data_IF_285280378993
#
_entry.id   IF_285280378993
#
_cell.length_a   1.000
_cell.length_b   1.000
_cell.length_c   1.000
_cell.angle_alpha   90.00
_cell.angle_beta   90.00
_cell.angle_gamma   90.00
#
_symmetry.space_group_name_H-M   'P 1'
#
loop_
_entity.id
_entity.type
_entity.pdbx_description
1 polymer ?
#
# COMPACT_ATOMS: atom_id res chain seq x y z
N UNK A 1 14.60 -5.53 -19.01
CA UNK A 1 14.03 -6.27 -18.75
C UNK A 1 12.78 -4.89 -17.37
N UNK A 2 11.68 -5.16 -17.76
CA UNK A 2 10.39 -4.39 -16.96
C UNK A 2 10.70 -4.12 -15.38
N UNK A 3 11.13 -3.42 -15.02
CA UNK A 3 11.58 -3.69 -13.51
C UNK A 3 10.27 -2.56 -13.07
N UNK A 4 8.78 -3.40 -12.72
CA UNK A 4 7.82 -3.21 -12.23
C UNK A 4 8.16 -3.30 -10.63
N UNK A 5 7.88 -2.66 -9.50
CA UNK A 5 8.59 -2.40 -8.31
C UNK A 5 7.06 -2.76 -7.75
N UNK A 6 7.18 -4.12 -7.30
CA UNK A 6 6.30 -4.80 -6.95
C UNK A 6 5.78 -4.79 -5.43
N UNK A 7 4.94 -4.76 -4.76
CA UNK A 7 4.61 -4.51 -3.44
C UNK A 7 4.00 -5.62 -2.58
N UNK A 8 5.36 -6.26 -1.91
CA UNK A 8 4.57 -6.90 -1.10
C UNK A 8 4.13 -7.44 0.54
N UNK A 9 3.21 -7.54 1.35
CA UNK A 9 2.31 -7.47 2.27
C UNK A 9 3.20 -8.81 2.94
N UNK A 10 3.70 -8.33 4.13
CA UNK A 10 3.93 -9.15 5.11
C UNK A 10 3.58 -8.86 6.44
N UNK A 11 3.97 -9.81 7.87
CA UNK A 11 3.28 -9.50 9.06
C UNK A 11 4.47 -8.96 9.84
N UNK A 12 5.40 -8.40 9.36
CA UNK A 12 6.69 -7.33 9.70
C UNK A 12 6.12 -6.46 10.15
N UNK A 13 5.16 -5.26 9.01
CA UNK A 13 4.47 -4.27 8.76
C UNK A 13 3.32 -4.41 9.24
N UNK A 14 3.10 -3.12 10.05
CA UNK A 14 1.73 -3.15 10.88
C UNK A 14 0.78 -2.83 9.52
N UNK A 15 -0.66 -3.52 9.31
CA UNK A 15 -1.86 -2.62 8.62
C UNK A 15 -2.16 -1.64 9.36
N UNK A 16 -3.05 -0.42 9.02
CA UNK A 16 -3.78 -0.03 9.93
C UNK A 16 -5.29 -0.20 9.73
N UNK A 17 -6.20 -0.04 10.35
CA UNK A 17 -7.26 -0.53 10.30
C UNK A 17 -8.44 -0.20 9.09
N UNK A 18 -8.30 0.70 8.34
CA UNK A 18 -8.34 0.95 7.34
C UNK A 18 -7.68 0.57 6.10
N UNK A 19 -6.72 -0.60 6.00
CA UNK A 19 -5.55 -0.70 5.48
C UNK A 19 -6.61 -1.73 3.96
N UNK A 20 -7.75 -2.67 4.62
CA UNK A 20 -8.87 -3.12 3.19
C UNK A 20 -9.61 -2.22 2.45
N UNK A 21 -10.09 -1.06 3.27
CA UNK A 21 -10.76 0.17 2.66
C UNK A 21 -9.80 0.95 2.06
N UNK A 22 -8.57 1.18 1.98
CA UNK A 22 -7.78 1.66 1.20
C UNK A 22 -7.63 0.85 -0.16
N UNK A 23 -7.64 -0.50 0.45
CA UNK A 23 -7.30 -1.10 -0.90
C UNK A 23 -8.64 -1.31 -1.89
N UNK A 24 -9.64 -0.73 -1.12
CA UNK A 24 -10.55 -1.73 -2.03
C UNK A 24 -11.61 -0.39 -2.76
N UNK A 25 -10.56 1.45 -2.20
CA UNK A 25 -10.54 2.53 -3.30
C UNK A 25 -9.79 2.65 -4.26
N UNK A 26 -9.32 1.70 -3.72
CA UNK A 26 -7.91 2.01 -5.43
C UNK A 26 -6.92 2.23 -5.65
N UNK A 27 -6.18 2.37 -4.18
CA UNK A 27 -5.18 2.53 -3.80
C UNK A 27 -3.97 1.63 -4.47
N UNK A 28 -2.95 2.41 -5.11
CA UNK A 28 -2.13 2.19 -6.03
C UNK A 28 -0.45 1.94 -5.36
N UNK A 29 -0.49 2.08 -4.65
CA UNK A 29 1.13 2.89 -3.96
C UNK A 29 0.52 2.69 -2.22
N UNK A 30 1.75 1.94 -1.91
CA UNK A 30 1.76 2.20 -0.17
C UNK A 30 3.63 2.44 -0.04
N UNK A 31 4.25 3.38 0.93
CA UNK A 31 5.17 3.31 1.47
C UNK A 31 4.96 2.70 3.16
N UNK A 32 6.43 2.55 3.53
CA UNK A 32 6.52 2.46 4.79
C UNK A 32 6.81 3.06 5.74
N UNK A 33 5.49 3.92 6.46
CA UNK A 33 5.67 4.61 7.41
C UNK A 33 6.31 4.48 8.99
N UNK A 34 6.64 4.62 9.54
CA UNK A 34 7.05 4.26 11.17
C UNK A 34 6.25 2.44 11.54
N UNK A 35 7.14 1.61 10.61
CA UNK A 35 6.26 0.20 10.13
C UNK A 35 4.96 -0.34 10.52
N UNK A 36 4.41 0.78 9.54
CA UNK A 36 3.19 0.33 9.09
C UNK A 36 3.10 0.69 7.36
N UNK A 37 1.92 0.17 6.91
CA UNK A 37 1.67 0.56 5.12
C UNK A 37 0.81 2.11 5.69
N UNK A 38 1.29 2.87 4.64
CA UNK A 38 0.82 3.99 4.16
C UNK A 38 0.81 4.35 3.18
N UNK A 39 -0.86 4.64 2.47
CA UNK A 39 -1.26 4.52 1.33
C UNK A 39 -0.62 6.05 0.60
N UNK A 40 0.19 5.95 -0.57
CA UNK A 40 1.04 7.18 -1.40
C UNK A 40 -0.15 8.10 -2.36
N UNK A 41 -0.78 6.84 -3.44
CA UNK A 41 -1.64 7.26 -4.45
C UNK A 41 -2.41 6.38 -4.82
N UNK A 42 -3.58 6.98 -5.19
CA UNK A 42 -4.58 6.50 -5.74
C UNK A 42 -4.85 6.27 -7.22
N UNK A 43 -5.68 5.74 -7.92
CA UNK A 43 -5.73 6.48 -9.38
C UNK A 43 -6.85 7.52 -9.42
N UNK A 44 -6.22 8.29 -10.14
CA UNK A 44 -6.79 9.22 -10.70
C UNK A 44 -7.44 9.30 -12.13
N UNK A 45 -8.91 9.50 -11.91
CA UNK A 45 -9.65 9.30 -13.12
C UNK A 45 -9.27 9.95 -14.41
#
# INVERSE_FOLDING_TARGET
MNFKPEISFGTRIRKSPFFESTMKWGCKGFTVYNKMYMPTYYKSF
#
